data_IF_680023701680
#
_entry.id   IF_680023701680
#
_cell.length_a   1.000
_cell.length_b   1.000
_cell.length_c   1.000
_cell.angle_alpha   90.00
_cell.angle_beta   90.00
_cell.angle_gamma   90.00
#
_symmetry.space_group_name_H-M   'P 1'
#
loop_
_entity.id
_entity.type
_entity.pdbx_description
1 polymer ?
#
# COMPACT_ATOMS: atom_id res chain seq x y z
N UNK A 1 -26.50 -66.35 -41.43
CA UNK A 1 -26.81 -65.53 -41.01
C UNK A 1 -26.08 -65.01 -40.31
N UNK A 2 -25.02 -63.82 -40.71
CA UNK A 2 -24.02 -62.97 -39.92
C UNK A 2 -24.69 -62.44 -38.33
N UNK A 3 -24.10 -62.74 -37.53
CA UNK A 3 -24.44 -62.64 -36.03
C UNK A 3 -23.72 -61.25 -35.85
N UNK A 4 -23.88 -59.77 -35.80
CA UNK A 4 -24.20 -58.86 -35.25
C UNK A 4 -23.27 -58.58 -34.07
N UNK A 5 -21.84 -58.93 -34.34
CA UNK A 5 -21.02 -58.58 -33.29
C UNK A 5 -21.41 -57.08 -32.83
N UNK A 6 -22.13 -56.74 -31.42
CA UNK A 6 -22.21 -55.39 -31.07
C UNK A 6 -21.22 -54.96 -30.81
N UNK A 7 -20.76 -53.63 -31.46
CA UNK A 7 -19.74 -53.00 -31.01
C UNK A 7 -19.57 -52.53 -29.32
N UNK A 8 -18.14 -52.89 -28.70
CA UNK A 8 -18.01 -53.35 -27.29
C UNK A 8 -18.34 -52.07 -27.01
N UNK A 9 -18.05 -50.96 -27.33
CA UNK A 9 -18.62 -49.64 -26.96
C UNK A 9 -19.97 -49.23 -26.90
N UNK A 10 -20.72 -49.47 -27.70
CA UNK A 10 -22.13 -49.24 -27.98
C UNK A 10 -22.58 -50.15 -26.66
N UNK A 11 -22.62 -51.59 -26.40
CA UNK A 11 -22.78 -52.15 -25.09
C UNK A 11 -22.16 -51.45 -23.66
N UNK A 12 -21.07 -51.12 -23.44
CA UNK A 12 -20.89 -50.44 -22.56
C UNK A 12 -21.68 -49.39 -22.08
N UNK A 13 -21.46 -48.35 -23.24
CA UNK A 13 -22.41 -47.31 -23.13
C UNK A 13 -23.87 -47.52 -23.05
N UNK A 14 -24.91 -48.57 -23.17
CA UNK A 14 -25.84 -48.70 -23.03
C UNK A 14 -26.01 -49.70 -21.33
N UNK A 15 -25.38 -50.39 -21.22
CA UNK A 15 -24.68 -50.63 -19.52
C UNK A 15 -24.78 -49.84 -18.60
N UNK A 16 -23.97 -48.49 -19.19
CA UNK A 16 -23.87 -47.06 -18.04
C UNK A 16 -25.07 -46.55 -18.14
N UNK A 17 -26.07 -46.19 -19.37
CA UNK A 17 -27.29 -45.60 -19.12
C UNK A 17 -28.18 -46.51 -18.70
N UNK A 18 -28.04 -47.65 -18.69
CA UNK A 18 -28.80 -48.98 -17.33
C UNK A 18 -28.66 -48.68 -15.86
N UNK A 19 -27.33 -48.61 -15.47
CA UNK A 19 -26.95 -48.45 -14.26
C UNK A 19 -27.61 -46.47 -13.92
N UNK A 20 -27.12 -45.94 -14.90
CA UNK A 20 -27.52 -44.19 -14.08
C UNK A 20 -29.07 -44.30 -14.25
N UNK A 21 -29.90 -44.95 -15.17
CA UNK A 21 -31.56 -44.84 -14.92
C UNK A 21 -31.71 -45.07 -14.03
N UNK A 22 -30.88 -46.14 -13.02
CA UNK A 22 -31.22 -47.34 -11.76
C UNK A 22 -31.10 -46.17 -10.71
N UNK A 23 -29.52 -45.74 -10.62
CA UNK A 23 -29.26 -44.42 -9.25
C UNK A 23 -30.71 -43.61 -9.88
N UNK A 24 -30.64 -42.61 -10.81
CA UNK A 24 -31.69 -41.91 -10.86
C UNK A 24 -33.13 -42.28 -10.33
N UNK A 25 -33.03 -43.46 -10.62
CA UNK A 25 -34.64 -44.35 -10.05
C UNK A 25 -34.43 -44.06 -8.61
N UNK A 26 -33.79 -45.00 -7.77
CA UNK A 26 -33.19 -44.96 -6.47
C UNK A 26 -32.98 -44.04 -5.80
N UNK A 27 -31.90 -42.42 -6.37
CA UNK A 27 -31.83 -41.92 -5.61
C UNK A 27 -32.93 -40.38 -5.44
N UNK A 28 -33.43 -40.36 -6.89
CA UNK A 28 -34.19 -39.08 -6.67
C UNK A 28 -36.11 -39.62 -6.13
N UNK A 29 -35.61 -40.53 -5.10
CA UNK A 29 -36.80 -40.55 -4.26
C UNK A 29 -36.73 -39.65 -3.02
N UNK A 30 -37.58 -39.00 -2.26
CA UNK A 30 -38.12 -37.97 -1.39
C UNK A 30 -36.99 -38.84 0.16
N UNK A 31 -37.26 -40.19 0.36
CA UNK A 31 -36.46 -41.59 1.29
C UNK A 31 -35.08 -41.15 1.25
N UNK A 32 -34.49 -41.38 -0.08
CA UNK A 32 -32.77 -41.00 -0.38
C UNK A 32 -32.68 -39.90 0.01
N UNK A 33 -33.35 -38.65 -0.59
CA UNK A 33 -32.94 -37.15 -0.04
C UNK A 33 -32.74 -36.89 1.69
N UNK A 34 -33.49 -37.55 2.40
CA UNK A 34 -33.93 -37.43 3.61
C UNK A 34 -32.71 -38.38 4.33
N UNK A 35 -32.40 -39.60 3.49
CA UNK A 35 -31.33 -40.44 4.70
C UNK A 35 -30.11 -39.63 4.17
N UNK A 36 -30.02 -39.20 3.11
CA UNK A 36 -28.49 -38.51 2.74
C UNK A 36 -28.43 -37.07 3.35
N UNK A 37 -29.49 -36.37 3.85
CA UNK A 37 -29.36 -34.80 4.36
C UNK A 37 -29.00 -35.51 6.08
N UNK A 38 -29.83 -36.48 6.49
CA UNK A 38 -29.34 -37.21 7.90
C UNK A 38 -27.22 -37.21 7.96
N UNK A 39 -27.23 -37.86 6.95
CA UNK A 39 -25.89 -38.75 7.28
C UNK A 39 -24.78 -37.54 6.45
N UNK A 40 -25.16 -36.21 5.51
CA UNK A 40 -24.41 -35.14 5.89
C UNK A 40 -24.42 -34.42 6.92
N UNK A 41 -25.83 -33.93 7.95
CA UNK A 41 -25.98 -33.59 9.29
C UNK A 41 -24.81 -34.32 10.19
N UNK A 42 -24.92 -35.40 10.02
CA UNK A 42 -23.93 -36.42 10.99
C UNK A 42 -22.70 -36.42 10.90
N UNK A 43 -22.20 -36.25 9.24
CA UNK A 43 -20.58 -36.15 9.01
C UNK A 43 -20.56 -34.73 9.84
N UNK A 44 -20.92 -33.52 9.29
CA UNK A 44 -20.91 -32.19 10.08
C UNK A 44 -20.71 -32.04 11.31
N UNK A 45 -21.20 -32.83 12.34
CA UNK A 45 -21.18 -33.02 13.72
C UNK A 45 -19.92 -33.83 13.90
N UNK A 46 -19.92 -34.51 13.45
CA UNK A 46 -18.71 -35.56 13.36
C UNK A 46 -17.16 -34.53 13.17
N UNK A 47 -17.82 -33.71 12.09
CA UNK A 47 -16.41 -32.47 11.28
C UNK A 47 -15.96 -31.75 12.88
N UNK A 48 -17.15 -31.39 13.01
CA UNK A 48 -17.05 -30.28 14.48
C UNK A 48 -15.73 -30.69 15.65
N UNK A 49 -16.65 -32.06 16.07
CA UNK A 49 -16.05 -32.77 16.77
C UNK A 49 -14.67 -33.20 16.33
N UNK A 50 -14.19 -33.63 15.64
CA UNK A 50 -12.64 -33.60 15.19
C UNK A 50 -11.89 -32.50 15.21
N UNK A 51 -12.42 -31.47 14.84
CA UNK A 51 -11.60 -29.79 14.62
C UNK A 51 -11.65 -29.37 16.10
N UNK A 52 -12.59 -30.00 17.01
CA UNK A 52 -12.20 -29.57 18.44
C UNK A 52 -11.46 -30.67 19.22
N UNK A 53 -10.92 -31.84 18.74
CA UNK A 53 -10.21 -32.58 19.23
C UNK A 53 -8.90 -31.96 18.49
N UNK A 54 -8.40 -31.86 17.60
CA UNK A 54 -7.40 -31.49 17.01
C UNK A 54 -6.86 -30.50 17.48
N UNK A 55 -7.40 -29.18 17.71
CA UNK A 55 -7.73 -27.85 18.44
C UNK A 55 -7.09 -28.27 19.55
N UNK A 56 -7.69 -28.96 20.19
CA UNK A 56 -6.91 -29.45 21.83
C UNK A 56 -5.44 -29.40 21.71
N UNK A 57 -5.28 -30.42 20.61
CA UNK A 57 -4.02 -31.65 20.49
C UNK A 57 -3.31 -30.27 20.09
N UNK A 58 -3.56 -29.03 19.36
CA UNK A 58 -2.53 -28.78 18.95
C UNK A 58 -2.11 -27.51 20.07
N UNK A 59 -3.26 -26.89 21.11
CA UNK A 59 -3.04 -26.48 22.13
C UNK A 59 -1.77 -26.81 23.12
N UNK A 60 -2.01 -28.09 23.65
CA UNK A 60 -1.37 -28.86 24.28
C UNK A 60 -0.27 -29.02 23.89
N UNK A 61 0.30 -29.48 22.90
CA UNK A 61 1.39 -29.54 21.93
C UNK A 61 2.12 -28.08 21.54
N UNK A 62 1.54 -26.89 22.02
CA UNK A 62 1.96 -25.62 21.64
C UNK A 62 1.84 -25.74 20.07
N UNK A 63 1.24 -25.74 18.98
CA UNK A 63 1.39 -25.88 17.74
C UNK A 63 0.58 -24.78 17.64
N UNK A 64 0.88 -24.45 16.45
CA UNK A 64 -0.44 -22.89 15.94
C UNK A 64 -1.25 -23.61 15.17
N UNK A 65 -2.69 -23.17 15.25
CA UNK A 65 -3.35 -23.46 14.68
C UNK A 65 -3.82 -22.69 13.33
N UNK A 66 -5.07 -22.67 12.58
CA UNK A 66 -5.00 -22.17 11.51
C UNK A 66 -5.35 -20.84 11.62
N UNK A 67 -6.25 -20.44 12.69
CA UNK A 67 -6.60 -18.95 13.33
C UNK A 67 -5.37 -18.24 13.64
N UNK A 68 -4.18 -18.80 13.82
CA UNK A 68 -2.99 -18.23 14.50
C UNK A 68 -2.38 -17.78 12.66
N UNK A 69 -2.35 -18.54 11.90
CA UNK A 69 -1.80 -18.14 10.62
C UNK A 69 -2.78 -17.55 9.61
N UNK A 70 -3.80 -17.26 10.05
CA UNK A 70 -4.68 -16.38 9.50
C UNK A 70 -3.93 -14.87 10.30
N UNK A 71 -4.31 -15.08 11.61
CA UNK A 71 -4.09 -13.63 12.01
C UNK A 71 -2.75 -13.45 11.70
N UNK A 72 -1.64 -13.78 11.56
CA UNK A 72 -0.08 -13.42 10.92
C UNK A 72 -0.29 -12.86 9.77
N UNK A 73 -1.32 -13.93 8.87
CA UNK A 73 -1.33 -13.41 7.33
C UNK A 73 -1.60 -12.33 7.42
N UNK A 74 -2.83 -11.80 8.23
CA UNK A 74 -3.69 -10.38 7.94
C UNK A 74 -2.65 -9.13 8.52
N UNK A 75 -2.15 -9.46 9.63
CA UNK A 75 -1.09 -8.64 9.80
C UNK A 75 -0.18 -8.64 8.88
N UNK A 76 0.58 -9.17 8.18
CA UNK A 76 1.39 -9.13 7.59
C UNK A 76 0.81 -8.10 6.04
N UNK A 77 -0.39 -8.44 5.71
CA UNK A 77 -0.66 -7.29 4.58
C UNK A 77 -0.61 -5.90 5.12
N UNK A 78 -1.45 -6.15 6.24
CA UNK A 78 -1.25 -4.37 6.85
C UNK A 78 -0.26 -3.80 7.47
N UNK A 79 0.60 -4.41 7.48
CA UNK A 79 1.69 -3.62 7.87
C UNK A 79 2.86 -3.53 6.41
N UNK A 80 2.14 -4.76 5.10
CA UNK A 80 2.91 -3.97 3.65
C UNK A 80 1.93 -2.69 3.64
N UNK A 81 0.69 -2.91 3.43
CA UNK A 81 -0.45 -1.37 3.07
C UNK A 81 0.75 -0.14 4.10
N UNK A 82 0.97 -0.31 5.26
CA UNK A 82 1.23 1.15 5.59
C UNK A 82 3.12 1.09 5.55
N UNK A 83 3.83 0.17 4.83
CA UNK A 83 4.79 0.28 4.20
C UNK A 83 4.91 1.35 2.89
N UNK A 84 3.31 0.66 2.23
CA UNK A 84 3.56 1.28 0.74
C UNK A 84 3.09 2.97 1.56
N UNK A 85 2.55 3.31 2.26
CA UNK A 85 1.80 4.76 2.63
C UNK A 85 3.00 5.12 3.54
N UNK A 86 3.80 4.86 4.06
CA UNK A 86 5.23 5.04 4.31
C UNK A 86 5.99 5.65 3.30
N UNK A 87 6.52 4.55 2.37
CA UNK A 87 6.92 4.94 1.59
C UNK A 87 6.50 6.46 0.06
N UNK A 88 5.41 6.58 -0.33
CA UNK A 88 4.60 7.76 -0.27
C UNK A 88 4.60 8.93 -0.23
N UNK A 89 4.56 8.77 1.04
CA UNK A 89 4.45 9.73 2.18
C UNK A 89 5.99 10.50 2.40
N UNK A 90 7.28 9.77 2.42
CA UNK A 90 8.90 10.30 2.25
C UNK A 90 9.19 10.34 0.67
N UNK A 91 7.89 10.08 -0.09
CA UNK A 91 8.35 10.63 -1.67
C UNK A 91 8.11 11.39 -1.85
N UNK A 92 6.77 11.84 -0.84
CA UNK A 92 6.17 13.29 -1.14
C UNK A 92 6.93 14.46 -0.66
N UNK A 93 7.45 14.00 0.56
CA UNK A 93 8.46 15.07 1.81
C UNK A 93 9.77 15.33 0.97
N UNK A 94 10.15 14.22 0.44
CA UNK A 94 11.56 14.81 -0.32
C UNK A 94 11.57 16.23 -1.73
N UNK A 95 10.09 15.79 -2.28
CA UNK A 95 10.12 16.47 -3.18
C UNK A 95 9.53 17.90 -2.57
N UNK A 96 9.17 18.08 -1.72
CA UNK A 96 8.91 19.52 -1.02
C UNK A 96 9.87 19.73 -0.80
N UNK A 97 10.69 19.27 0.15
CA UNK A 97 11.91 19.69 1.12
C UNK A 97 12.60 20.14 -0.51
N UNK A 98 13.17 19.53 -1.82
CA UNK A 98 13.81 20.12 -2.75
C UNK A 98 13.33 21.49 -3.03
N UNK A 99 11.60 21.48 -3.23
CA UNK A 99 11.18 22.80 -3.55
C UNK A 99 11.60 23.84 -2.68
N UNK A 100 11.73 23.46 -1.11
CA UNK A 100 11.55 24.98 -0.37
C UNK A 100 13.60 24.92 -0.25
N UNK A 101 14.17 23.59 -0.43
CA UNK A 101 16.11 24.23 -0.66
C UNK A 101 15.76 25.47 -2.00
N UNK A 102 15.11 25.03 -2.74
CA UNK A 102 15.65 26.15 -3.93
C UNK A 102 14.51 27.32 -4.09
N UNK A 103 13.74 27.40 -3.11
CA UNK A 103 13.41 28.41 -2.60
C UNK A 103 14.49 29.33 -1.77
N UNK A 104 14.91 28.72 -0.82
CA UNK A 104 15.53 29.19 -0.07
C UNK A 104 17.01 29.98 -0.34
N UNK A 105 17.40 28.76 -1.66
CA UNK A 105 18.89 29.50 -2.30
C UNK A 105 18.55 30.70 -2.78
N UNK A 106 17.35 30.85 -3.80
CA UNK A 106 16.46 32.17 -4.38
C UNK A 106 16.53 33.32 -3.73
N UNK A 107 15.63 33.19 -2.26
CA UNK A 107 16.19 34.27 -1.03
C UNK A 107 17.29 34.74 -0.56
N UNK A 108 18.37 33.75 -0.49
CA UNK A 108 19.31 33.84 -0.48
C UNK A 108 20.48 34.85 -0.86
N UNK A 109 20.34 34.83 -2.44
CA UNK A 109 20.94 35.03 -3.42
C UNK A 109 20.24 36.45 -3.61
N UNK A 110 18.78 37.21 -3.64
CA UNK A 110 18.22 38.25 -3.44
C UNK A 110 18.55 39.20 -2.75
N UNK A 111 18.65 38.47 -1.23
CA UNK A 111 19.32 39.32 -0.31
C UNK A 111 20.70 39.49 -0.08
N UNK A 112 21.45 38.64 -0.98
CA UNK A 112 22.87 39.08 -1.26
C UNK A 112 22.89 40.65 -2.22
N UNK A 113 21.77 40.84 -3.09
CA UNK A 113 21.87 41.17 -4.24
C UNK A 113 21.67 42.96 -3.02
N UNK A 114 20.70 42.67 -2.66
CA UNK A 114 20.13 43.90 -2.20
C UNK A 114 21.21 44.28 -0.91
N UNK A 115 22.08 43.39 -0.13
CA UNK A 115 23.21 43.89 0.61
C UNK A 115 23.89 44.83 -0.07
N UNK A 116 24.22 44.19 -1.21
CA UNK A 116 25.48 45.10 -2.41
C UNK A 116 24.71 46.29 -2.30
N UNK A 117 23.75 46.69 -2.70
CA UNK A 117 22.74 47.73 -3.01
C UNK A 117 23.02 48.49 -2.15
N UNK A 118 22.61 48.25 -1.06
CA UNK A 118 22.99 48.90 0.20
C UNK A 118 23.85 49.23 0.51
N UNK A 119 25.12 48.46 0.28
CA UNK A 119 26.42 48.59 1.17
C UNK A 119 26.80 49.94 -0.41
N UNK A 120 26.53 50.06 -1.67
CA UNK A 120 27.18 50.72 -2.18
C UNK A 120 26.24 52.26 -1.84
N UNK A 121 24.90 52.12 -1.64
CA UNK A 121 24.27 53.46 -1.57
C UNK A 121 24.95 54.05 -0.28
N UNK A 122 25.23 53.85 0.89
CA UNK A 122 25.91 53.94 1.73
C UNK A 122 27.11 54.80 1.09
N UNK A 123 27.99 54.16 0.53
CA UNK A 123 29.24 54.62 0.14
C UNK A 123 29.27 55.81 -0.53
N UNK A 124 28.40 55.75 -1.22
CA UNK A 124 28.04 57.19 -2.46
C UNK A 124 27.35 58.32 -1.50
N UNK A 125 26.32 57.71 -0.44
CA UNK A 125 25.69 59.15 0.43
C UNK A 125 27.31 59.17 1.45
N UNK A 126 28.14 58.85 1.87
CA UNK A 126 29.46 58.92 2.46
C UNK A 126 30.37 59.70 1.57
N UNK A 127 30.43 59.25 0.38
CA UNK A 127 31.07 60.21 -0.66
C UNK A 127 30.50 61.87 -1.21
N UNK A 128 29.34 61.53 -1.17
CA UNK A 128 28.49 63.13 -1.45
C UNK A 128 28.67 63.61 -0.07
N UNK A 129 29.06 63.44 0.99
CA UNK A 129 29.13 64.46 2.10
C UNK A 129 30.03 65.01 2.68
N UNK A 130 31.05 63.61 2.00
CA UNK A 130 32.46 64.46 2.36
C UNK A 130 32.64 65.66 1.15
N UNK A 131 32.29 65.16 0.29
CA UNK A 131 32.08 66.19 -0.61
C UNK A 131 31.74 67.56 -0.66
N UNK A 132 30.44 67.86 -0.23
CA UNK A 132 29.80 68.73 0.39
C UNK A 132 30.40 69.46 1.65
N UNK A 133 31.34 68.63 2.73
CA UNK A 133 32.07 69.39 3.88
C UNK A 133 33.24 69.66 3.48
N UNK A 134 33.80 69.39 2.01
CA UNK A 134 34.70 69.92 1.38
C UNK A 134 34.60 71.10 1.07
N UNK A 135 33.76 71.49 0.18
CA UNK A 135 33.14 72.48 -0.73
C UNK A 135 32.87 73.46 0.72
N UNK A 136 32.12 73.37 1.73
CA UNK A 136 31.64 73.86 2.34
C UNK A 136 33.18 74.60 3.50
N UNK A 137 33.99 74.06 3.59
CA UNK A 137 35.40 74.36 3.96
C UNK A 137 36.08 75.17 3.28
N UNK A 138 36.09 74.98 1.90
CA UNK A 138 36.64 76.09 1.07
C UNK A 138 36.07 77.52 0.66
N UNK A 139 34.55 77.02 0.73
CA UNK A 139 33.96 78.58 0.69
C UNK A 139 34.24 79.31 2.39
N UNK A 140 34.23 78.50 3.48
CA UNK A 140 34.95 79.43 5.10
C UNK A 140 36.54 79.37 4.54
N UNK A 141 37.10 79.10 4.49
CA UNK A 141 38.68 79.51 4.00
C UNK A 141 38.66 80.72 3.25
N UNK A 142 38.08 80.81 2.12
CA UNK A 142 37.69 82.40 1.40
C UNK A 142 37.21 83.65 2.27
N UNK A 143 36.25 83.01 3.40
CA UNK A 143 35.62 84.34 4.52
C UNK A 143 36.99 84.67 5.15
N UNK A 144 38.09 84.05 5.23
CA UNK A 144 39.23 84.55 6.23
C UNK A 144 40.41 84.75 5.68
N UNK A 145 40.31 84.79 4.67
CA UNK A 145 41.39 85.38 2.98
C UNK A 145 41.31 86.90 2.86
N UNK A 146 40.47 87.10 3.36
CA UNK A 146 40.10 88.86 3.15
C UNK A 146 40.35 89.74 4.86
#
# INVERSE_FOLDING_TARGET
MESKQQDPVEYYKSLEKGLNKIIHSTANTLTFTHAFGKAIEHHLDHVVIQQKVINNWLTVCDIAKKEDFAEVARKKVECEDKLDDLDETLYMLNIVLKNDHSQLKKLNNSLRGMLCLLENEVKDLKEIKIKSLKDELEELKRLFDD
#
